data_IF_761025986750
#
_entry.id   IF_761025986750
#
_cell.length_a   1.000
_cell.length_b   1.000
_cell.length_c   1.000
_cell.angle_alpha   90.00
_cell.angle_beta   90.00
_cell.angle_gamma   90.00
#
_symmetry.space_group_name_H-M   'P 1'
#
loop_
_entity.id
_entity.type
_entity.pdbx_description
1 polymer ?
#
# COMPACT_ATOMS: atom_id res chain seq x y z
N UNK A 1 -7.24 7.34 -5.39
CA UNK A 1 -8.06 6.13 -4.67
C UNK A 1 -7.38 5.94 -3.14
N UNK A 2 -8.42 5.69 -2.14
CA UNK A 2 -7.58 5.68 -1.04
C UNK A 2 -6.91 4.25 -1.25
N UNK A 3 -6.14 3.34 -0.41
CA UNK A 3 -5.74 2.35 -0.18
C UNK A 3 -6.41 1.39 0.85
N UNK A 4 -7.35 0.25 0.13
CA UNK A 4 -8.17 -0.33 0.84
C UNK A 4 -7.78 -0.69 2.41
N UNK A 5 -8.37 -0.51 3.27
CA UNK A 5 -7.71 -0.75 5.06
C UNK A 5 -7.50 -2.46 5.05
N UNK A 6 -8.29 -3.50 4.05
CA UNK A 6 -8.02 -4.64 3.99
C UNK A 6 -6.39 -4.76 3.83
N UNK A 7 -5.35 -4.00 2.53
CA UNK A 7 -4.06 -3.93 1.94
C UNK A 7 -3.11 -3.73 2.65
N UNK A 8 -4.44 -2.41 3.75
CA UNK A 8 -2.92 -2.18 4.86
C UNK A 8 -2.57 -3.21 5.79
N UNK A 9 -3.52 -3.66 6.45
CA UNK A 9 -3.32 -5.01 7.63
C UNK A 9 -2.60 -5.63 6.96
N UNK A 10 -2.98 -6.31 5.78
CA UNK A 10 -2.07 -7.07 5.08
C UNK A 10 -0.57 -7.12 5.06
N UNK A 11 -0.30 -5.67 4.66
CA UNK A 11 1.30 -4.98 4.75
C UNK A 11 1.72 -4.98 6.00
N UNK A 12 0.61 -4.23 7.04
CA UNK A 12 1.55 -4.17 8.39
C UNK A 12 1.49 -5.41 9.17
N UNK A 13 0.43 -6.96 8.58
CA UNK A 13 1.22 -8.12 9.63
C UNK A 13 2.70 -8.51 8.59
N UNK A 14 2.59 -8.39 7.35
CA UNK A 14 3.61 -9.18 6.54
C UNK A 14 5.04 -8.15 6.66
N UNK A 15 5.32 -6.95 6.50
CA UNK A 15 6.56 -6.21 7.15
C UNK A 15 6.68 -5.37 8.29
N UNK A 16 5.54 -5.59 8.91
CA UNK A 16 5.70 -4.65 10.27
C UNK A 16 6.26 -5.93 11.24
N UNK A 17 6.98 -5.43 11.80
CA UNK A 17 7.99 -5.93 13.42
C UNK A 17 7.12 -6.56 14.50
N UNK A 18 6.25 -5.67 14.71
CA UNK A 18 5.29 -5.86 15.75
C UNK A 18 3.94 -5.52 15.31
N UNK A 19 2.39 -6.23 15.40
CA UNK A 19 1.30 -5.47 14.67
C UNK A 19 0.65 -4.22 15.26
N UNK A 20 1.86 -3.56 15.96
CA UNK A 20 1.27 -2.12 15.96
C UNK A 20 2.64 -0.97 15.48
N UNK A 21 3.33 -1.74 14.50
CA UNK A 21 4.14 -1.28 13.70
C UNK A 21 3.99 -0.77 12.33
N UNK A 22 3.22 0.79 12.28
CA UNK A 22 2.98 1.34 10.92
C UNK A 22 4.05 2.34 10.78
N UNK A 23 4.75 2.46 11.94
CA UNK A 23 6.04 3.58 11.51
C UNK A 23 7.24 3.18 10.87
N UNK A 24 7.87 1.68 11.12
CA UNK A 24 8.73 1.15 10.05
C UNK A 24 8.88 1.82 8.60
N UNK A 25 10.22 1.76 8.12
CA UNK A 25 10.64 1.76 6.95
C UNK A 25 9.79 1.49 6.15
N UNK A 26 9.98 -0.07 6.12
CA UNK A 26 9.91 -1.41 5.69
C UNK A 26 8.24 -1.34 5.43
N UNK A 27 7.41 -1.09 6.54
CA UNK A 27 5.65 -0.90 6.40
C UNK A 27 5.57 0.24 5.54
N UNK A 28 6.27 1.40 6.03
CA UNK A 28 5.95 2.62 4.97
C UNK A 28 5.80 2.25 3.04
N UNK A 29 7.07 1.77 2.90
CA UNK A 29 7.32 1.72 1.39
C UNK A 29 6.50 0.22 0.88
N UNK A 30 6.39 0.10 2.04
CA UNK A 30 5.69 -1.51 1.48
C UNK A 30 4.26 -1.05 0.50
N UNK A 31 3.40 0.15 2.05
CA UNK A 31 1.96 0.45 1.69
C UNK A 31 2.18 1.65 0.83
N UNK A 32 3.40 2.46 0.38
CA UNK A 32 3.53 3.49 -0.70
C UNK A 32 3.82 2.80 -2.27
N UNK A 33 4.01 1.37 -2.10
CA UNK A 33 4.23 0.55 -3.01
C UNK A 33 3.25 -0.11 -3.75
N UNK A 34 2.48 -0.65 -2.54
CA UNK A 34 1.34 -1.00 -2.57
C UNK A 34 0.08 0.15 -3.75
N UNK A 35 0.20 1.18 -2.90
CA UNK A 35 -0.63 2.44 -3.54
C UNK A 35 -0.23 3.19 -5.03
N UNK A 36 1.71 3.35 -5.23
CA UNK A 36 1.28 3.11 -6.61
C UNK A 36 1.56 2.10 -7.45
N UNK A 37 1.22 0.58 -7.21
CA UNK A 37 0.79 -0.19 -8.17
C UNK A 37 -0.95 -0.03 -8.23
N UNK A 38 -1.49 0.06 -7.92
CA UNK A 38 -3.10 0.67 -7.66
C UNK A 38 -2.86 1.82 -8.62
N UNK A 39 -2.34 2.81 -8.41
CA UNK A 39 -2.33 4.10 -9.40
C UNK A 39 -2.12 3.73 -10.48
N UNK A 40 -1.04 3.23 -10.86
CA UNK A 40 -0.62 2.69 -12.20
C UNK A 40 -1.43 1.85 -12.86
N UNK A 41 -2.07 0.89 -12.93
CA UNK A 41 -2.90 -0.18 -13.41
C UNK A 41 -4.38 0.74 -13.71
N UNK A 42 -4.34 1.51 -12.63
CA UNK A 42 -5.48 2.85 -12.69
C UNK A 42 -5.13 3.76 -14.02
N UNK A 43 -3.99 4.74 -14.29
CA UNK A 43 -3.79 5.27 -15.19
C UNK A 43 -3.11 4.44 -16.48
N UNK A 44 -3.07 3.15 -16.61
CA UNK A 44 -3.21 2.20 -17.52
C UNK A 44 -4.86 1.74 -18.20
N UNK A 45 -5.62 1.72 -17.40
CA UNK A 45 -6.66 1.81 -17.81
C UNK A 45 -7.64 2.29 -18.05
N UNK A 46 -7.16 3.90 -17.19
CA UNK A 46 -7.93 5.08 -17.79
C UNK A 46 -7.03 6.30 -18.16
N UNK A 47 -6.64 5.90 -19.30
CA UNK A 47 -5.43 6.60 -20.06
C UNK A 47 -6.08 7.94 -20.30
N UNK A 48 -7.36 8.68 -19.68
CA UNK A 48 -7.57 9.73 -19.89
C UNK A 48 -7.49 10.71 -18.29
N UNK A 49 -6.90 9.79 -17.30
CA UNK A 49 -7.10 10.41 -16.26
C UNK A 49 -5.60 10.60 -15.71
#
# INVERSE_FOLDING_TARGET
MALDNSVKEEIVKKYGKSAGDCGSSEVQIALLTANINSLSDHFSKNSKD
#
